data_IF_056740360573
#
_entry.id   IF_056740360573
#
_cell.length_a   1.000
_cell.length_b   1.000
_cell.length_c   1.000
_cell.angle_alpha   90.00
_cell.angle_beta   90.00
_cell.angle_gamma   90.00
#
_symmetry.space_group_name_H-M   'P 1'
#
loop_
_entity.id
_entity.type
_entity.pdbx_description
1 polymer ?
#
# COMPACT_ATOMS: atom_id res chain seq x y z
N UNK A 1 -6.65 -2.26 2.28
CA UNK A 1 -4.72 -2.46 2.90
C UNK A 1 -4.19 -1.24 2.00
N UNK A 2 -3.77 -0.25 2.82
CA UNK A 2 -2.88 0.59 2.55
C UNK A 2 -1.24 0.65 2.55
N UNK A 3 -0.57 0.75 1.30
CA UNK A 3 0.58 0.46 1.25
C UNK A 3 1.74 1.93 0.76
N UNK A 4 2.78 1.93 1.84
CA UNK A 4 4.01 3.23 1.16
C UNK A 4 4.81 2.56 0.51
N UNK A 5 5.79 3.54 0.01
CA UNK A 5 6.78 2.68 -0.67
C UNK A 5 7.85 3.83 -0.02
N UNK A 6 8.81 2.96 0.23
CA UNK A 6 10.42 4.22 -0.02
C UNK A 6 11.23 4.40 -0.88
N UNK A 7 10.93 4.42 -2.17
CA UNK A 7 11.28 5.22 -3.26
C UNK A 7 9.97 5.14 -4.52
N UNK A 8 9.98 6.03 -5.52
CA UNK A 8 9.19 5.83 -6.31
C UNK A 8 9.44 4.71 -7.20
N UNK A 9 8.12 4.36 -7.58
CA UNK A 9 7.96 2.88 -8.09
C UNK A 9 6.94 3.01 -8.86
N UNK A 10 7.11 2.24 -10.14
CA UNK A 10 5.86 2.35 -11.34
C UNK A 10 5.50 0.91 -12.00
N UNK A 11 4.10 -0.06 -12.06
CA UNK A 11 4.34 -0.77 -12.44
C UNK A 11 3.34 -0.77 -13.31
N UNK A 12 3.88 -0.42 -14.54
CA UNK A 12 3.16 -0.08 -16.09
C UNK A 12 2.01 -1.38 -16.02
N UNK A 13 2.74 -2.43 -16.25
CA UNK A 13 1.56 -3.47 -16.37
C UNK A 13 0.58 -4.33 -15.42
N UNK A 14 0.60 -3.34 -14.27
CA UNK A 14 -0.43 -3.51 -13.40
C UNK A 14 -1.15 -1.83 -12.86
N UNK A 15 -0.88 -1.56 -14.11
CA UNK A 15 -1.53 0.13 -13.84
C UNK A 15 -1.49 0.68 -12.24
N UNK A 16 -0.41 0.61 -11.87
CA UNK A 16 -0.24 0.72 -10.51
C UNK A 16 1.14 1.69 -10.61
N UNK A 17 1.53 2.73 -9.67
CA UNK A 17 2.41 3.77 -9.48
C UNK A 17 2.36 4.48 -8.32
N UNK A 18 3.38 3.95 -7.29
CA UNK A 18 3.46 4.93 -6.28
C UNK A 18 4.47 5.48 -6.02
N UNK A 19 4.67 6.55 -5.16
CA UNK A 19 6.18 8.08 -5.03
C UNK A 19 6.20 7.55 -3.82
N UNK A 20 7.29 7.49 -3.33
CA UNK A 20 8.15 7.50 -2.10
C UNK A 20 7.82 8.35 -1.12
N UNK A 21 7.32 7.47 0.00
CA UNK A 21 6.43 8.07 1.08
C UNK A 21 4.86 8.51 0.86
N UNK A 22 4.03 8.06 -0.55
CA UNK A 22 2.69 8.09 -1.11
C UNK A 22 1.98 7.10 -0.08
N UNK A 23 0.88 7.05 0.07
CA UNK A 23 0.16 6.17 0.58
C UNK A 23 -0.98 5.67 -0.01
N UNK A 24 -0.94 4.58 -0.85
CA UNK A 24 -2.49 3.93 -1.73
C UNK A 24 -2.42 3.11 -0.79
N UNK A 25 -3.70 2.52 -1.42
CA UNK A 25 -4.52 1.42 -1.60
C UNK A 25 -3.57 0.41 -2.45
N UNK A 26 -3.77 -1.30 -2.07
CA UNK A 26 -3.47 -2.25 -3.07
C UNK A 26 -4.73 -2.05 -4.00
N UNK A 27 -4.61 -2.69 -5.07
CA UNK A 27 -5.56 -3.03 -7.02
C UNK A 27 -6.15 -4.40 -6.00
N UNK A 28 -7.59 -4.47 -6.35
CA UNK A 28 -8.52 -5.28 -5.92
C UNK A 28 -7.69 -7.08 -6.58
N UNK A 29 -6.75 -6.66 -7.55
CA UNK A 29 -6.44 -7.77 -8.34
C UNK A 29 -5.55 -8.69 -7.49
N UNK A 30 -5.90 -10.13 -6.68
CA UNK A 30 -5.03 -10.61 -5.92
C UNK A 30 -3.48 -10.90 -6.36
N UNK A 31 -3.57 -11.03 -7.62
CA UNK A 31 -2.35 -11.57 -8.38
C UNK A 31 -1.15 -9.80 -8.41
N UNK A 32 -2.27 -9.13 -8.71
CA UNK A 32 -1.50 -7.33 -8.81
C UNK A 32 -0.90 -7.29 -7.37
N UNK A 33 -2.15 -7.51 -6.40
CA UNK A 33 -1.63 -7.08 -5.05
C UNK A 33 -0.20 -8.28 -4.49
N UNK A 34 -0.18 -9.81 -4.88
CA UNK A 34 1.46 -10.02 -4.46
C UNK A 34 2.18 -9.92 -4.81
N UNK A 35 2.14 -9.31 -6.27
CA UNK A 35 3.14 -8.81 -6.93
C UNK A 35 4.05 -7.69 -6.45
N UNK A 36 3.24 -6.66 -6.23
CA UNK A 36 3.28 -5.47 -5.50
C UNK A 36 4.27 -5.72 -3.97
N UNK A 37 3.25 -6.40 -3.16
CA UNK A 37 4.16 -6.44 -2.32
C UNK A 37 5.14 -7.00 -1.67
N UNK A 38 5.52 -8.07 -2.98
CA UNK A 38 6.73 -8.72 -2.96
C UNK A 38 8.08 -7.97 -3.37
N UNK A 39 7.44 -6.27 -3.95
CA UNK A 39 8.67 -5.37 -3.60
C UNK A 39 9.15 -5.09 -2.31
N UNK A 40 10.72 -5.28 -2.20
CA UNK A 40 11.18 -4.76 -1.54
C UNK A 40 11.26 -3.33 -1.04
N UNK A 41 10.45 -2.31 -1.69
CA UNK A 41 9.96 -0.86 -1.29
C UNK A 41 8.97 -1.09 -0.68
N UNK A 42 7.99 -1.78 -0.27
CA UNK A 42 6.40 -1.76 -0.62
C UNK A 42 6.81 -1.55 0.93
N UNK A 43 5.96 -1.33 1.83
CA UNK A 43 5.78 -1.36 3.42
C UNK A 43 3.83 -1.16 3.66
N UNK A 44 3.63 -1.81 4.62
CA UNK A 44 2.18 -1.91 4.96
C UNK A 44 2.16 -0.72 5.78
N UNK A 45 0.70 -0.05 5.96
CA UNK A 45 0.76 1.20 6.70
C UNK A 45 -0.32 0.14 7.21
N UNK A 46 -0.36 0.99 8.85
CA UNK A 46 -1.15 0.29 9.56
C UNK A 46 -2.29 1.34 9.10
N UNK A 47 -3.70 0.48 9.45
CA UNK A 47 -4.83 1.53 8.99
C UNK A 47 -5.45 2.41 10.31
N UNK A 48 -4.98 3.86 10.16
CA UNK A 48 -5.54 4.28 11.37
C UNK A 48 -6.86 4.37 11.96
N UNK A 49 -8.13 4.27 11.00
CA UNK A 49 -8.82 4.12 11.66
C UNK A 49 -9.10 2.93 13.45
N UNK A 50 -8.02 2.15 13.09
CA UNK A 50 -8.13 0.24 14.16
C UNK A 50 -7.66 1.51 15.59
N UNK A 51 -6.61 2.63 15.13
CA UNK A 51 -6.44 3.19 16.83
C UNK A 51 -7.64 4.11 17.20
N UNK A 52 -8.84 4.74 16.50
CA UNK A 52 -9.54 5.31 17.16
C UNK A 52 -10.67 4.48 17.28
N UNK A 53 -10.81 3.57 16.86
CA UNK A 53 -12.00 3.05 17.69
C UNK A 53 -11.99 2.07 19.13
N UNK A 54 -11.11 2.29 19.30
CA UNK A 54 -10.83 2.75 20.78
C UNK A 54 -11.55 3.41 21.74
N UNK A 55 -11.87 3.83 21.12
CA UNK A 55 -11.59 4.87 21.48
C UNK A 55 -12.51 5.27 21.79
N UNK A 56 -13.08 4.86 21.60
CA UNK A 56 -13.32 5.51 22.03
C UNK A 56 -13.98 5.38 22.37
N UNK A 57 -13.90 5.45 22.84
CA UNK A 57 -13.93 5.78 23.84
C UNK A 57 -13.86 6.03 23.99
#
# INVERSE_FOLDING_TARGET
MKMTSTTDLEFPGLHFAIRQGEVKDLPNDPEAATFIVASAYIREVPEPESQTTRKTT
#
